data_IF_226441471287
#
_entry.id   IF_226441471287
#
_cell.length_a   1.000
_cell.length_b   1.000
_cell.length_c   1.000
_cell.angle_alpha   90.00
_cell.angle_beta   90.00
_cell.angle_gamma   90.00
#
_symmetry.space_group_name_H-M   'P 1'
#
loop_
_entity.id
_entity.type
_entity.pdbx_description
1 polymer ?
#
# COMPACT_ATOMS: atom_id res chain seq x y z
N UNK A 1 24.08 16.86 -21.77
CA UNK A 1 24.84 16.20 -21.34
C UNK A 1 24.12 15.92 -19.71
N UNK A 2 23.24 15.06 -19.53
CA UNK A 2 22.66 13.81 -20.63
C UNK A 2 20.91 13.43 -20.55
N UNK A 3 20.72 13.89 -20.80
CA UNK A 3 18.95 13.16 -21.27
C UNK A 3 19.04 12.30 -21.21
N UNK A 4 18.17 11.49 -20.04
CA UNK A 4 17.66 10.59 -20.20
C UNK A 4 16.75 10.02 -18.56
N UNK A 5 16.13 10.70 -18.38
CA UNK A 5 15.13 10.34 -17.51
C UNK A 5 14.34 9.43 -18.50
N UNK A 6 14.31 7.83 -18.35
CA UNK A 6 13.13 7.25 -19.17
C UNK A 6 11.89 7.33 -18.28
N UNK A 7 11.39 8.30 -18.70
CA UNK A 7 9.72 8.04 -18.88
C UNK A 7 8.90 7.12 -19.18
N UNK A 8 9.24 5.95 -18.23
CA UNK A 8 8.01 4.84 -18.03
C UNK A 8 6.72 5.35 -18.36
N UNK A 9 6.21 4.89 -19.03
CA UNK A 9 4.96 5.05 -19.92
C UNK A 9 3.61 4.22 -18.79
N UNK A 10 3.97 5.04 -17.46
CA UNK A 10 2.70 4.67 -16.41
C UNK A 10 1.73 4.94 -16.88
N UNK A 11 0.74 4.66 -18.03
CA UNK A 11 -0.61 5.55 -18.10
C UNK A 11 -1.39 6.13 -16.73
N UNK A 12 -1.53 6.88 -16.69
CA UNK A 12 -2.59 7.45 -14.93
C UNK A 12 -3.53 6.74 -15.26
N UNK A 13 -4.00 6.10 -14.31
CA UNK A 13 -5.49 5.71 -13.69
C UNK A 13 -5.70 6.09 -12.44
N UNK A 14 -7.30 6.51 -12.97
CA UNK A 14 -7.97 6.87 -11.53
C UNK A 14 -9.15 5.84 -11.79
N UNK A 15 -9.02 5.09 -10.43
CA UNK A 15 -10.36 3.88 -10.81
C UNK A 15 -11.53 4.68 -9.21
N UNK A 16 -12.78 4.75 -9.61
CA UNK A 16 -13.40 4.90 -8.65
C UNK A 16 -14.46 3.48 -8.15
N UNK A 17 -15.09 3.38 -6.80
CA UNK A 17 -15.77 2.10 -6.50
C UNK A 17 -16.86 2.58 -5.37
N UNK A 18 -17.66 2.55 -5.59
CA UNK A 18 -18.81 3.36 -4.54
C UNK A 18 -19.53 1.41 -4.36
N UNK A 19 -19.65 1.80 -2.81
CA UNK A 19 -20.59 0.40 -2.43
C UNK A 19 -21.57 0.92 -1.30
N UNK A 20 -22.94 -0.16 -1.40
CA UNK A 20 -23.84 -0.31 -0.63
C UNK A 20 -24.22 -1.49 0.07
N UNK A 21 -24.15 -1.04 1.82
CA UNK A 21 -24.48 -2.83 2.09
C UNK A 21 -23.43 -3.77 1.50
N UNK A 22 -22.00 -3.35 1.39
CA UNK A 22 -21.37 -4.50 1.43
C UNK A 22 -21.01 -4.73 -0.42
N UNK A 23 -22.48 -4.40 -0.86
CA UNK A 23 -22.19 -4.28 -2.22
C UNK A 23 -21.42 -3.04 -3.55
N UNK A 24 -20.79 -3.53 -4.96
CA UNK A 24 -20.53 -2.57 -5.54
C UNK A 24 -21.46 -2.10 -6.09
N UNK A 25 -22.16 -0.81 -5.96
CA UNK A 25 -22.99 0.06 -6.84
C UNK A 25 -22.33 0.96 -7.78
N UNK A 26 -21.81 1.12 -8.11
CA UNK A 26 -20.97 1.69 -8.79
C UNK A 26 -19.30 1.86 -8.97
N UNK A 27 -19.01 1.98 -10.47
CA UNK A 27 -17.48 1.88 -10.82
C UNK A 27 -17.39 3.42 -11.54
N UNK A 28 -15.75 3.83 -11.60
CA UNK A 28 -15.80 4.99 -12.50
C UNK A 28 -16.73 6.11 -12.91
N UNK A 29 -17.28 6.62 -11.90
CA UNK A 29 -18.31 7.64 -11.59
C UNK A 29 -17.66 8.48 -12.23
N UNK A 30 -18.39 9.67 -13.10
CA UNK A 30 -18.30 10.87 -13.27
C UNK A 30 -18.04 12.00 -12.09
N UNK A 31 -17.07 12.80 -12.32
CA UNK A 31 -16.88 13.70 -11.02
C UNK A 31 -18.46 14.34 -10.24
N UNK A 32 -19.28 14.97 -10.95
CA UNK A 32 -20.43 15.35 -10.16
C UNK A 32 -20.87 13.97 -9.17
N UNK A 33 -21.29 12.97 -9.74
CA UNK A 33 -21.55 11.63 -9.30
C UNK A 33 -20.22 10.99 -7.83
N UNK A 34 -19.14 11.56 -8.40
CA UNK A 34 -18.21 11.16 -7.08
C UNK A 34 -18.96 12.38 -6.00
N UNK A 35 -18.92 13.49 -6.18
CA UNK A 35 -19.36 14.32 -5.43
C UNK A 35 -20.25 14.27 -4.71
N UNK A 36 -21.45 13.95 -5.10
CA UNK A 36 -22.33 13.40 -4.43
C UNK A 36 -22.48 12.00 -3.58
N UNK A 37 -21.72 11.04 -4.57
CA UNK A 37 -21.53 9.70 -3.72
C UNK A 37 -20.44 9.86 -2.87
N UNK A 38 -19.58 10.99 -2.35
CA UNK A 38 -18.83 11.97 -1.13
C UNK A 38 -19.62 11.93 -0.30
N UNK A 39 -20.73 12.91 -0.26
CA UNK A 39 -21.90 13.68 0.41
C UNK A 39 -22.87 12.29 1.30
N UNK A 40 -22.65 11.30 0.43
CA UNK A 40 -24.10 10.11 1.10
C UNK A 40 -22.97 9.22 2.12
N UNK A 41 -23.60 9.56 3.58
CA UNK A 41 -23.54 8.69 4.62
C UNK A 41 -23.93 7.23 4.57
N UNK A 42 -24.64 6.92 3.80
CA UNK A 42 -24.80 5.42 3.18
C UNK A 42 -23.55 4.97 2.64
N UNK A 43 -23.28 5.63 2.16
CA UNK A 43 -22.30 4.75 0.67
C UNK A 43 -20.88 4.81 1.26
N UNK A 44 -20.11 3.89 0.19
CA UNK A 44 -18.64 3.82 1.27
C UNK A 44 -17.78 4.03 -0.58
N UNK A 45 -17.09 5.31 -0.23
CA UNK A 45 -16.08 5.69 -1.64
C UNK A 45 -14.57 4.98 -1.91
N UNK A 46 -14.59 3.95 -2.71
CA UNK A 46 -13.22 4.22 -2.45
C UNK A 46 -12.32 5.07 -4.08
N UNK A 47 -11.39 5.49 -4.16
CA UNK A 47 -10.93 6.15 -5.17
C UNK A 47 -8.90 5.61 -5.08
N UNK A 48 -8.75 4.56 -6.27
CA UNK A 48 -7.27 4.77 -6.19
C UNK A 48 -6.75 5.09 -7.24
N UNK A 49 -5.79 6.37 -7.17
CA UNK A 49 -4.92 6.69 -8.13
C UNK A 49 -3.81 6.09 -8.32
N UNK A 50 -3.63 5.24 -9.77
CA UNK A 50 -2.01 5.04 -9.91
C UNK A 50 -1.39 5.80 -10.71
N UNK A 51 -0.31 6.50 -10.73
CA UNK A 51 0.79 7.54 -11.46
C UNK A 51 -0.11 8.74 -11.43
N UNK A 52 -1.30 9.57 -10.76
CA UNK A 52 -1.96 10.26 -11.28
C UNK A 52 -0.96 11.43 -11.61
N UNK A 53 -1.32 12.73 -12.46
CA UNK A 53 -1.01 13.43 -13.23
C UNK A 53 -1.03 14.91 -12.08
N UNK A 54 -0.28 15.75 -11.79
CA UNK A 54 -0.28 16.68 -11.03
C UNK A 54 -1.93 17.59 -11.07
N UNK A 55 -2.37 17.37 -12.14
CA UNK A 55 -3.84 17.90 -12.33
C UNK A 55 -4.57 17.44 -11.36
N UNK A 56 -4.84 15.98 -11.90
CA UNK A 56 -5.79 14.84 -11.27
C UNK A 56 -5.40 14.68 -9.51
N UNK A 57 -4.05 15.06 -8.90
CA UNK A 57 -3.66 14.70 -7.83
C UNK A 57 -4.28 15.96 -7.07
N UNK A 58 -4.12 16.88 -7.63
CA UNK A 58 -5.04 18.49 -7.28
C UNK A 58 -6.43 18.41 -7.57
N UNK A 59 -7.18 17.96 -8.56
CA UNK A 59 -8.60 17.51 -8.52
C UNK A 59 -8.89 16.87 -7.58
N UNK A 60 -8.42 15.30 -7.43
CA UNK A 60 -8.86 14.48 -6.47
C UNK A 60 -8.83 15.14 -5.09
N UNK A 61 -7.39 15.26 -4.73
CA UNK A 61 -6.78 15.23 -3.47
C UNK A 61 -7.20 16.78 -2.55
N UNK A 62 -7.00 17.69 -3.48
CA UNK A 62 -6.78 18.94 -3.16
C UNK A 62 -8.69 19.29 -2.98
N UNK A 63 -9.56 19.24 -4.23
CA UNK A 63 -10.32 20.05 -4.44
C UNK A 63 -11.54 19.21 -4.62
N UNK A 64 -11.84 17.89 -3.75
CA UNK A 64 -12.98 16.92 -3.85
C UNK A 64 -12.91 16.48 -1.57
N UNK A 65 -11.73 16.61 -1.97
CA UNK A 65 -11.40 15.76 -0.57
C UNK A 65 -10.93 16.97 0.11
N UNK A 66 -10.24 17.61 -0.03
CA UNK A 66 -9.96 19.25 0.73
C UNK A 66 -8.71 18.74 1.77
N UNK A 67 -7.61 17.73 1.61
CA UNK A 67 -6.94 17.11 2.34
C UNK A 67 -5.96 18.05 2.32
N UNK A 68 -5.16 18.27 3.60
CA UNK A 68 -3.99 18.83 4.40
C UNK A 68 -3.14 19.02 2.99
N UNK A 69 -2.55 20.12 2.62
CA UNK A 69 -1.52 20.40 1.95
C UNK A 69 -0.11 20.27 2.39
N UNK A 70 -0.01 19.59 3.23
CA UNK A 70 1.50 18.53 4.10
C UNK A 70 1.16 17.21 3.47
N UNK A 71 -0.02 16.36 3.50
CA UNK A 71 -0.33 15.17 3.54
C UNK A 71 0.01 14.82 1.91
N UNK A 72 -0.83 15.94 0.79
CA UNK A 72 -0.27 15.90 -0.77
C UNK A 72 0.80 16.18 -0.75
N UNK A 73 1.81 16.71 0.04
CA UNK A 73 3.28 17.11 -0.59
C UNK A 73 3.61 15.85 -0.22
N UNK A 74 3.44 15.20 0.93
CA UNK A 74 3.63 13.67 0.81
C UNK A 74 3.69 12.78 -0.08
N UNK A 75 2.08 13.11 -0.80
CA UNK A 75 2.17 12.11 -1.63
C UNK A 75 3.28 12.29 -3.00
N UNK A 76 3.05 13.75 -3.43
CA UNK A 76 4.41 14.18 -4.36
C UNK A 76 5.69 13.92 -4.29
N UNK A 77 6.06 14.25 -2.84
CA UNK A 77 7.52 14.24 -3.03
C UNK A 77 7.80 12.66 -1.94
N UNK A 78 8.79 12.23 -2.79
CA UNK A 78 9.04 10.34 -2.27
C UNK A 78 9.58 10.33 -0.54
N UNK A 79 8.08 9.99 0.21
CA UNK A 79 8.50 10.15 1.59
C UNK A 79 9.57 8.37 1.95
N UNK A 80 10.87 9.01 2.62
CA UNK A 80 11.31 8.04 3.08
C UNK A 80 11.07 6.78 4.38
N UNK A 81 9.88 7.28 4.44
CA UNK A 81 9.76 6.15 5.85
C UNK A 81 8.09 6.21 5.69
N UNK A 82 7.71 4.45 6.30
CA UNK A 82 6.34 4.51 6.93
C UNK A 82 6.17 5.46 7.68
N UNK A 83 4.58 6.04 7.84
CA UNK A 83 4.33 7.03 9.14
C UNK A 83 2.30 6.96 8.98
N UNK A 84 1.99 7.60 10.27
CA UNK A 84 0.85 7.53 10.42
C UNK A 84 0.33 9.31 11.04
N UNK A 85 0.11 9.90 10.30
CA UNK A 85 -0.67 11.09 11.09
C UNK A 85 -2.62 11.04 11.17
N UNK A 86 -3.10 11.60 12.28
CA UNK A 86 -4.47 12.14 12.58
C UNK A 86 -4.68 13.43 12.22
N UNK A 87 -5.78 13.56 11.17
CA UNK A 87 -6.29 14.92 10.78
C UNK A 87 -7.65 14.96 11.28
N UNK A 88 -7.87 14.51 12.40
CA UNK A 88 -9.49 14.49 13.15
C UNK A 88 -10.65 14.11 11.97
N UNK A 89 -10.61 14.00 10.90
CA UNK A 89 -11.64 13.52 9.47
C UNK A 89 -11.19 12.53 8.97
N UNK A 90 -10.04 11.97 8.69
CA UNK A 90 -9.35 11.34 8.27
C UNK A 90 -7.98 10.72 8.53
N UNK A 91 -7.24 9.76 8.20
CA UNK A 91 -6.53 9.37 8.69
C UNK A 91 -5.57 9.29 7.61
N UNK A 92 -4.11 9.98 7.34
CA UNK A 92 -3.20 9.71 6.57
C UNK A 92 -2.03 8.94 6.87
N UNK A 93 -2.20 7.79 5.65
CA UNK A 93 -1.26 6.46 6.35
C UNK A 93 -0.18 6.49 5.10
N UNK A 94 1.42 6.14 4.84
CA UNK A 94 2.50 5.66 4.37
C UNK A 94 2.60 4.50 4.23
N UNK A 95 2.52 3.90 3.57
CA UNK A 95 2.68 2.32 3.72
C UNK A 95 3.64 2.24 2.58
N UNK A 96 4.58 0.80 2.75
CA UNK A 96 5.39 -0.11 2.07
C UNK A 96 5.09 -1.28 1.25
N UNK A 97 4.54 -1.52 0.13
CA UNK A 97 4.30 -3.14 -0.80
C UNK A 97 6.09 -3.21 -0.81
N UNK A 98 6.46 -4.49 -1.04
CA UNK A 98 7.98 -5.11 -1.15
C UNK A 98 7.13 -6.13 -2.77
N UNK A 99 8.42 -6.09 -3.67
CA UNK A 99 8.50 -7.13 -4.27
C UNK A 99 9.59 -7.80 -4.56
N UNK A 100 9.70 -8.92 -5.05
CA UNK A 100 11.62 -9.36 -5.94
C UNK A 100 11.07 -9.03 -6.95
N UNK A 101 11.85 -8.20 -7.93
CA UNK A 101 11.63 -7.80 -9.38
C UNK A 101 12.76 -8.96 -9.85
N UNK A 102 12.44 -9.01 -11.36
CA UNK A 102 13.13 -10.27 -12.03
C UNK A 102 14.18 -10.59 -12.13
N UNK A 103 15.35 -9.98 -11.55
CA UNK A 103 16.77 -9.30 -11.54
C UNK A 103 16.54 -9.89 -10.08
N UNK A 104 15.94 -10.81 -9.06
CA UNK A 104 15.85 -10.71 -7.89
C UNK A 104 16.78 -9.53 -6.96
N UNK A 105 16.34 -8.79 -7.38
CA UNK A 105 16.42 -7.42 -5.98
C UNK A 105 14.94 -6.94 -5.72
N UNK A 106 15.21 -6.23 -4.69
CA UNK A 106 13.89 -5.82 -3.04
C UNK A 106 13.47 -4.55 -3.70
N UNK A 107 12.32 -4.31 -4.61
CA UNK A 107 11.68 -3.43 -4.94
C UNK A 107 10.90 -3.33 -3.72
N UNK A 108 10.76 -1.65 -3.77
CA UNK A 108 10.05 -0.98 -2.19
C UNK A 108 9.00 0.04 -3.21
N UNK A 109 7.31 -0.12 -2.61
CA UNK A 109 6.84 0.80 -3.64
C UNK A 109 5.88 1.25 -2.69
N UNK A 110 5.73 2.86 -2.71
CA UNK A 110 5.19 3.15 -1.63
C UNK A 110 3.41 3.09 -1.82
N UNK A 111 2.62 2.98 -0.77
CA UNK A 111 1.17 3.10 -1.15
C UNK A 111 0.52 4.37 0.27
N UNK A 112 0.31 5.57 -0.45
CA UNK A 112 -0.67 6.39 0.33
C UNK A 112 -1.91 6.01 0.47
N UNK A 113 -2.50 6.27 1.92
CA UNK A 113 -4.02 6.00 2.33
C UNK A 113 -4.33 7.00 2.89
N UNK A 114 -5.92 7.69 2.52
CA UNK A 114 -6.76 8.60 3.51
C UNK A 114 -7.93 7.80 3.30
N UNK A 115 -7.93 7.45 5.06
CA UNK A 115 -8.58 6.84 5.82
C UNK A 115 -9.84 7.94 6.34
N UNK A 116 -11.21 8.13 5.83
CA UNK A 116 -11.93 8.76 6.66
C UNK A 116 -13.23 7.48 7.01
N UNK A 117 -13.93 8.09 7.30
CA UNK A 117 -15.22 7.10 8.15
C UNK A 117 -15.90 6.32 6.79
N UNK A 118 -16.04 7.06 5.67
CA UNK A 118 -17.23 6.57 4.61
C UNK A 118 -16.16 6.53 3.19
N UNK A 119 -15.50 7.03 3.68
CA UNK A 119 -14.09 6.57 2.58
C UNK A 119 -12.71 6.29 2.55
N UNK A 120 -12.29 5.65 1.46
CA UNK A 120 -10.95 5.58 1.13
C UNK A 120 -10.24 6.12 -0.05
N UNK A 121 -8.92 6.41 0.25
CA UNK A 121 -8.23 7.42 -1.27
C UNK A 121 -6.86 6.61 -0.63
N UNK A 122 -6.78 5.25 -2.05
CA UNK A 122 -5.39 5.52 -2.35
C UNK A 122 -4.70 6.20 -3.24
N UNK A 123 -3.10 6.09 -2.89
CA UNK A 123 -2.39 7.11 -3.79
C UNK A 123 -0.38 6.33 -3.82
N UNK A 124 -0.83 5.93 -5.75
CA UNK A 124 0.13 5.14 -5.78
C UNK A 124 1.22 5.64 -6.96
N UNK A 125 2.68 5.77 -7.05
CA UNK A 125 3.24 5.86 -8.47
C UNK A 125 3.51 4.91 -9.67
N UNK A 126 3.19 3.86 -8.27
CA UNK A 126 2.80 2.63 -10.03
C UNK A 126 2.40 1.57 -9.36
N UNK A 127 1.89 0.35 -10.12
CA UNK A 127 0.63 -0.39 -9.82
C UNK A 127 1.34 -1.61 -8.71
N UNK A 128 0.41 -1.35 -7.56
CA UNK A 128 0.39 -1.80 -6.30
C UNK A 128 0.10 -3.83 -6.57
N UNK A 129 0.11 -4.71 -6.46
CA UNK A 129 -0.16 -6.07 -6.87
C UNK A 129 -1.10 -5.96 -5.69
N UNK A 130 -0.67 -5.96 -4.72
CA UNK A 130 -2.15 -5.88 -3.42
C UNK A 130 -3.15 -5.47 -4.04
N UNK A 131 -3.08 -3.94 -3.76
CA UNK A 131 -4.07 -2.95 -4.12
C UNK A 131 -4.79 -3.76 -5.57
N UNK A 132 -4.04 -4.00 -6.54
CA UNK A 132 -5.00 -4.61 -8.05
C UNK A 132 -5.33 -5.82 -7.70
N UNK A 133 -5.12 -6.85 -7.06
CA UNK A 133 -5.80 -7.97 -6.34
C UNK A 133 -7.17 -7.72 -5.76
N UNK A 134 -7.01 -6.50 -4.75
CA UNK A 134 -8.33 -6.28 -4.29
C UNK A 134 -9.36 -5.80 -5.32
N UNK A 135 -8.73 -5.07 -6.51
CA UNK A 135 -9.29 -4.20 -7.38
C UNK A 135 -10.26 -5.14 -8.57
N UNK A 136 -9.52 -6.59 -8.49
CA UNK A 136 -9.61 -7.27 -9.48
C UNK A 136 -10.82 -8.13 -8.73
N UNK A 137 -10.35 -8.65 -7.30
CA UNK A 137 -11.91 -9.72 -6.89
C UNK A 137 -13.00 -8.66 -6.14
N UNK A 138 -12.75 -7.10 -6.43
CA UNK A 138 -14.16 -6.49 -6.24
C UNK A 138 -14.81 -6.55 -7.50
N UNK A 139 -14.50 -6.29 -8.72
CA UNK A 139 -14.71 -6.49 -10.22
C UNK A 139 -15.73 -7.73 -10.45
N UNK A 140 -15.15 -8.72 -10.16
CA UNK A 140 -15.38 -10.09 -10.05
C UNK A 140 -16.76 -10.93 -9.12
N UNK A 141 -16.57 -9.49 -8.18
CA UNK A 141 -17.69 -10.32 -6.88
C UNK A 141 -17.64 -10.99 -5.86
N UNK A 142 -16.03 -11.89 -6.42
CA UNK A 142 -15.06 -12.56 -5.05
C UNK A 142 -14.74 -11.91 -4.01
N UNK A 143 -14.58 -10.98 -3.87
CA UNK A 143 -13.98 -10.21 -2.34
C UNK A 143 -14.42 -10.08 -1.66
N UNK A 144 -14.57 -9.99 -0.16
CA UNK A 144 -15.29 -9.45 1.00
C UNK A 144 -15.82 -8.39 0.62
N UNK A 145 -17.17 -8.45 0.75
CA UNK A 145 -18.02 -7.25 1.21
C UNK A 145 -17.45 -5.82 1.82
N UNK A 146 -17.65 -4.92 1.10
CA UNK A 146 -17.18 -3.63 1.38
C UNK A 146 -18.08 -2.89 2.15
N UNK A 147 -18.54 -2.97 3.57
CA UNK A 147 -19.44 -2.51 4.75
C UNK A 147 -18.87 -0.81 5.12
N UNK A 148 -17.54 -1.06 5.29
CA UNK A 148 -17.07 -0.11 5.77
C UNK A 148 -15.68 0.76 5.52
N UNK A 149 -15.45 1.82 5.29
CA UNK A 149 -13.71 2.51 4.64
C UNK A 149 -12.92 1.38 5.28
N UNK A 150 -12.96 1.77 6.90
CA UNK A 150 -11.64 1.03 7.36
C UNK A 150 -11.92 -0.91 7.07
N UNK A 151 -12.65 -1.57 7.09
CA UNK A 151 -12.60 -2.62 6.72
C UNK A 151 -11.79 -2.84 5.11
N UNK A 152 -12.37 -2.26 4.14
CA UNK A 152 -11.38 -1.80 2.50
C UNK A 152 -10.03 -1.56 3.26
N UNK A 153 -9.44 -0.58 3.88
CA UNK A 153 -8.15 -0.67 4.56
C UNK A 153 -7.32 -1.34 4.99
N UNK A 154 -8.41 -2.05 5.81
CA UNK A 154 -7.47 -3.69 6.44
C UNK A 154 -7.31 -4.55 5.77
N UNK A 155 -8.08 -4.76 4.15
CA UNK A 155 -7.99 -5.52 2.72
C UNK A 155 -6.93 -5.51 2.66
N UNK A 156 -6.69 -4.35 2.14
CA UNK A 156 -5.50 -3.77 1.72
C UNK A 156 -4.01 -3.88 2.38
N UNK A 157 -4.31 -3.57 3.78
CA UNK A 157 -3.11 -3.46 4.68
C UNK A 157 -2.74 -5.11 4.67
N UNK A 158 -3.39 -5.60 4.77
CA UNK A 158 -3.62 -7.13 5.08
C UNK A 158 -3.06 -7.95 3.89
N UNK A 159 -3.86 -7.49 2.49
CA UNK A 159 -2.55 -7.79 0.99
C UNK A 159 -1.52 -7.42 1.35
N UNK A 160 -1.01 -6.06 1.87
CA UNK A 160 0.10 -5.77 1.59
C UNK A 160 1.36 -6.75 2.86
N UNK A 161 0.82 -6.99 3.68
CA UNK A 161 1.25 -8.26 4.86
C UNK A 161 1.83 -9.16 4.18
N UNK A 162 1.11 -10.00 3.11
CA UNK A 162 0.84 -11.20 2.48
C UNK A 162 2.29 -11.12 1.68
N UNK A 163 2.08 -9.68 0.88
CA UNK A 163 3.54 -9.92 0.12
C UNK A 163 4.77 -9.84 0.53
N UNK A 164 5.23 -10.13 1.91
CA UNK A 164 6.26 -10.07 2.50
C UNK A 164 6.73 -11.23 2.39
N UNK A 165 5.78 -12.43 2.76
CA UNK A 165 6.16 -13.91 2.97
C UNK A 165 6.99 -13.81 1.40
N UNK A 166 6.92 -14.30 0.51
CA UNK A 166 7.27 -14.66 -0.82
C UNK A 166 8.54 -13.75 -0.95
N UNK A 167 9.00 -12.52 -0.24
CA UNK A 167 10.60 -12.28 0.04
C UNK A 167 11.11 -12.69 1.13
N UNK A 168 10.52 -12.92 1.91
CA UNK A 168 11.11 -14.03 3.58
C UNK A 168 11.65 -15.18 2.91
N UNK A 169 10.59 -15.83 1.84
CA UNK A 169 10.83 -17.08 1.32
C UNK A 169 12.57 -17.42 0.21
N UNK A 170 12.00 -16.41 -0.37
CA UNK A 170 12.93 -16.22 -1.43
C UNK A 170 14.40 -15.83 -1.01
N UNK A 171 14.72 -15.43 0.00
CA UNK A 171 15.89 -14.45 1.47
C UNK A 171 16.46 -16.27 2.39
N UNK A 172 15.49 -16.77 2.22
CA UNK A 172 15.62 -18.11 2.90
C UNK A 172 16.25 -19.04 2.04
N UNK A 173 16.02 -19.55 0.75
CA UNK A 173 16.79 -20.23 -0.38
C UNK A 173 17.87 -19.56 -0.56
N UNK A 174 17.97 -18.47 -0.53
CA UNK A 174 18.85 -18.13 -1.19
C UNK A 174 20.02 -18.24 0.08
N UNK A 175 19.92 -18.17 1.08
CA UNK A 175 20.73 -18.53 2.25
C UNK A 175 21.12 -20.13 2.31
N UNK A 176 20.37 -20.88 2.25
CA UNK A 176 20.97 -22.27 2.15
C UNK A 176 21.54 -22.69 1.03
N UNK A 177 20.95 -22.14 0.07
CA UNK A 177 21.71 -22.39 -1.41
C UNK A 177 23.32 -21.97 -1.19
N UNK A 178 23.49 -20.87 -0.34
CA UNK A 178 25.35 -20.05 -0.13
C UNK A 178 25.99 -20.69 1.11
N UNK A 179 25.08 -21.62 2.08
CA UNK A 179 25.42 -22.29 2.87
C UNK A 179 26.06 -23.82 2.67
N UNK A 180 24.77 -24.28 1.47
CA UNK A 180 25.68 -25.59 0.50
C UNK A 180 26.55 -25.39 -0.32
N UNK A 181 26.88 -24.60 -0.65
CA UNK A 181 27.94 -23.73 -1.55
C UNK A 181 29.18 -23.94 -0.77
N UNK A 182 29.50 -23.35 0.37
CA UNK A 182 29.85 -23.04 1.45
C UNK A 182 30.98 -24.63 1.74
N UNK A 183 29.96 -25.33 2.17
CA UNK A 183 30.26 -26.45 2.28
C UNK A 183 31.23 -27.29 1.13
N UNK A 184 30.57 -27.10 0.25
CA UNK A 184 31.17 -28.01 -1.45
C UNK A 184 32.92 -27.46 -1.60
N UNK A 185 33.50 -25.81 -0.64
CA UNK A 185 34.43 -25.73 -1.47
C UNK A 185 34.54 -25.02 -2.25
N UNK A 186 33.20 -25.11 -3.86
CA UNK A 186 33.49 -24.28 -4.68
C UNK A 186 33.44 -22.73 -4.58
N UNK A 187 34.45 -22.13 -5.31
CA UNK A 187 33.79 -20.57 -5.66
C UNK A 187 33.90 -19.52 -5.07
N UNK A 188 34.85 -19.65 -3.75
CA UNK A 188 34.95 -18.21 -2.67
C UNK A 188 34.56 -16.76 -3.16
N UNK A 189 34.70 -16.57 -4.68
CA UNK A 189 34.45 -14.91 -4.63
C UNK A 189 32.84 -14.87 -4.79
N UNK A 190 32.47 -15.97 -5.67
CA UNK A 190 31.09 -16.12 -6.12
C UNK A 190 30.17 -15.92 -4.15
N UNK A 191 30.17 -16.82 -3.71
CA UNK A 191 30.13 -17.26 -2.51
C UNK A 191 29.98 -15.89 -1.71
N UNK A 192 31.08 -15.10 -1.94
CA UNK A 192 30.60 -14.06 -0.89
C UNK A 192 30.18 -13.05 -1.64
N UNK A 193 30.00 -12.34 -2.57
CA UNK A 193 29.12 -11.88 -3.59
C UNK A 193 27.53 -12.14 -3.42
N UNK A 194 27.36 -13.29 -3.14
CA UNK A 194 25.90 -14.01 -2.88
C UNK A 194 25.40 -13.36 -1.32
N UNK A 195 26.48 -14.10 -0.55
CA UNK A 195 26.22 -13.18 0.83
C UNK A 195 25.96 -12.10 1.65
N UNK A 196 26.58 -10.94 -0.02
CA UNK A 196 26.60 -9.78 0.44
C UNK A 196 25.06 -9.34 -0.11
N UNK A 197 24.84 -10.01 -0.94
CA UNK A 197 23.53 -9.49 -1.63
C UNK A 197 22.52 -10.00 -0.57
N UNK A 198 22.50 -11.20 -0.24
CA UNK A 198 20.89 -11.32 0.67
C UNK A 198 21.03 -10.70 1.99
N UNK A 199 22.24 -10.31 2.58
CA UNK A 199 22.48 -9.15 3.53
C UNK A 199 21.90 -7.81 3.22
N UNK A 200 22.07 -7.66 2.43
CA UNK A 200 21.92 -6.80 1.82
C UNK A 200 20.52 -6.55 1.62
N UNK A 201 19.24 -7.35 0.95
CA UNK A 201 18.49 -7.18 0.80
C UNK A 201 17.45 -7.63 2.25
N UNK A 202 17.85 -8.42 2.86
CA UNK A 202 17.82 -8.16 4.68
C UNK A 202 17.16 -7.30 5.56
N UNK A 203 18.53 -6.55 5.12
CA UNK A 203 18.85 -5.29 5.76
C UNK A 203 17.52 -3.93 5.42
N UNK A 204 17.27 -3.87 4.05
CA UNK A 204 16.68 -3.32 2.86
C UNK A 204 15.06 -3.81 3.69
N UNK A 205 14.97 -5.14 3.35
CA UNK A 205 13.50 -5.63 4.04
C UNK A 205 13.18 -5.27 5.82
N UNK A 206 13.72 -5.44 6.18
CA UNK A 206 14.08 -4.72 7.96
C UNK A 206 13.61 -3.50 8.16
N UNK A 207 14.38 -2.49 7.25
CA UNK A 207 14.19 -0.77 7.20
C UNK A 207 13.00 -0.85 7.08
N UNK A 208 12.58 -1.43 5.78
CA UNK A 208 11.13 -1.35 5.16
C UNK A 208 9.94 -1.69 6.32
N UNK A 209 10.00 -2.40 6.92
CA UNK A 209 9.03 -3.31 7.91
C UNK A 209 8.87 -3.07 8.81
N UNK A 210 10.17 -2.56 9.72
CA UNK A 210 10.02 -1.82 10.85
C UNK A 210 9.40 -0.32 11.34
N UNK A 211 9.25 0.39 10.68
CA UNK A 211 8.50 1.56 10.96
C UNK A 211 6.76 1.29 10.32
N UNK A 212 6.48 0.45 10.00
CA UNK A 212 4.98 -0.32 9.48
C UNK A 212 4.21 -0.72 10.51
N UNK A 213 5.39 -1.50 11.29
CA UNK A 213 4.53 -1.97 12.30
C UNK A 213 4.59 -1.03 13.62
N UNK A 214 5.11 -0.14 13.31
CA UNK A 214 4.89 1.27 14.61
C UNK A 214 3.63 1.95 14.35
N UNK A 215 3.40 1.94 12.59
CA UNK A 215 1.99 2.67 12.13
C UNK A 215 1.09 1.73 12.84
N UNK A 216 1.18 0.10 12.12
CA UNK A 216 0.15 -0.45 12.97
C UNK A 216 -0.14 -0.57 14.32
N UNK A 217 0.87 -0.50 14.67
CA UNK A 217 0.12 -0.53 16.46
C UNK A 217 0.23 0.98 17.01
N UNK A 218 0.28 1.80 16.08
CA UNK A 218 -0.64 3.12 16.52
C UNK A 218 -2.40 2.89 16.03
N UNK A 219 -2.44 2.68 14.93
CA UNK A 219 -3.67 2.26 14.93
C UNK A 219 -4.40 1.32 15.44
N UNK A 220 -3.23 0.12 16.42
CA UNK A 220 -4.18 -1.15 17.18
C UNK A 220 -4.54 -0.56 18.43
N UNK A 221 -3.72 0.54 18.98
CA UNK A 221 -4.13 1.26 20.38
C UNK A 221 -5.41 2.39 20.45
N UNK A 222 -6.25 2.38 19.47
CA UNK A 222 -7.77 2.44 19.01
C UNK A 222 -7.78 3.59 19.57
N UNK A 223 -6.87 4.76 19.04
CA UNK A 223 -6.99 6.28 19.81
C UNK A 223 -7.49 7.15 18.60
N UNK A 224 -7.83 6.65 17.39
CA UNK A 224 -8.66 7.24 16.26
C UNK A 224 -10.15 6.70 16.00
N UNK A 225 -11.23 7.58 16.30
CA UNK A 225 -12.69 7.01 16.01
C UNK A 225 -13.00 6.47 14.81
N UNK A 226 -12.06 6.20 13.65
CA UNK A 226 -12.31 6.22 12.42
C UNK A 226 -11.64 4.44 12.35
N UNK A 227 -10.89 4.47 13.42
CA UNK A 227 -11.08 2.60 12.91
C UNK A 227 -11.69 2.03 14.19
N UNK A 228 -12.94 0.98 13.74
CA UNK A 228 -13.82 0.61 14.58
C UNK A 228 -13.41 -0.36 15.64
N UNK A 229 -14.02 -0.51 16.68
CA UNK A 229 -13.57 -1.52 17.94
C UNK A 229 -13.60 -2.82 17.09
N UNK A 230 -14.86 -2.97 16.41
CA UNK A 230 -14.68 -4.61 16.05
C UNK A 230 -13.28 -4.67 14.76
N UNK A 231 -13.31 -3.79 14.65
CA UNK A 231 -11.96 -3.60 13.16
C UNK A 231 -10.72 -3.93 13.75
N UNK A 232 -10.53 -3.22 14.62
CA UNK A 232 -9.25 -3.68 15.39
C UNK A 232 -8.50 -5.02 15.56
N UNK A 233 -9.26 -6.14 15.90
CA UNK A 233 -8.70 -7.68 15.84
C UNK A 233 -8.16 -7.81 14.69
N UNK A 234 -8.61 -6.90 13.50
CA UNK A 234 -8.14 -7.43 12.48
C UNK A 234 -6.66 -6.65 11.89
N UNK A 235 -6.86 -5.60 12.35
CA UNK A 235 -5.75 -5.01 12.04
C UNK A 235 -4.08 -5.33 13.71
N UNK A 236 -4.65 -5.72 14.11
CA UNK A 236 -3.77 -7.02 15.02
C UNK A 236 -3.20 -7.65 14.82
N UNK A 237 -3.65 -8.85 13.73
CA UNK A 237 -4.08 -9.74 12.99
C UNK A 237 -2.70 -9.48 11.99
N UNK A 238 -2.58 -8.04 11.25
CA UNK A 238 -1.99 -7.40 10.27
C UNK A 238 -0.84 -7.49 11.00
N UNK A 239 -0.59 -6.53 12.25
CA UNK A 239 0.52 -6.01 12.58
C UNK A 239 1.21 -7.47 13.44
N UNK A 240 0.59 -8.62 13.67
CA UNK A 240 1.82 -9.90 14.09
C UNK A 240 1.96 -10.34 12.86
N UNK A 241 1.77 -10.25 11.93
CA UNK A 241 2.03 -11.07 10.74
C UNK A 241 3.34 -10.07 9.90
N UNK A 242 3.73 -8.82 10.80
CA UNK A 242 5.21 -8.28 10.15
C UNK A 242 5.86 -8.40 10.98
N UNK A 243 5.72 -9.22 12.72
CA UNK A 243 6.96 -9.49 13.39
C UNK A 243 7.44 -10.80 13.21
#
# INVERSE_FOLDING_TARGET
>A
MDENAKKGDNDSVIESFVFNEGRQVGHNLEREALRLARADKGLILWIDLTAPTPEETKEVLELLFEFHPLAIEDCVTLSELPKIEDYEDYLFMIMHSVAITPEKTLKISELNLFLGKEFLVTFHREPIPGVSLIKERIMKGTGQPVRAADRLAHQILDQLADSYLPVVEGLTEDMEDVEEKSLSGVGKEDLSKRILRARRRLSSLRQALRPQREVMARLTRGESKLIRAMTLPYFRDVQDAMT
#
